data_IF_936502525470
#
_entry.id   IF_936502525470
#
_cell.length_a   1.000
_cell.length_b   1.000
_cell.length_c   1.000
_cell.angle_alpha   90.00
_cell.angle_beta   90.00
_cell.angle_gamma   90.00
#
_symmetry.space_group_name_H-M   'P 1'
#
loop_
_entity.id
_entity.type
_entity.pdbx_description
1 polymer ?
#
# COMPACT_ATOMS: atom_id res chain seq x y z
N UNK A 1 27.99 32.36 101.20
CA UNK A 1 29.22 33.28 101.08
C UNK A 1 29.73 33.27 99.45
N UNK A 2 29.40 34.20 98.64
CA UNK A 2 30.72 34.86 98.31
C UNK A 2 32.18 34.13 97.83
N UNK A 3 32.62 33.37 96.88
CA UNK A 3 33.50 34.23 96.42
C UNK A 3 33.87 34.66 94.91
N UNK A 4 34.06 35.96 94.34
CA UNK A 4 34.74 36.43 93.43
C UNK A 4 35.75 36.57 92.72
N UNK A 5 35.65 35.83 91.93
CA UNK A 5 37.70 36.06 90.89
C UNK A 5 36.71 36.89 89.20
N UNK A 6 37.04 38.14 89.34
CA UNK A 6 36.94 39.18 88.56
C UNK A 6 37.44 38.56 86.68
N UNK A 7 36.83 38.10 85.85
CA UNK A 7 37.34 38.34 85.04
C UNK A 7 37.44 38.87 83.91
N UNK A 8 38.46 40.09 83.99
CA UNK A 8 39.22 41.09 82.84
C UNK A 8 38.65 40.61 81.87
N UNK A 9 36.96 41.50 81.35
CA UNK A 9 36.88 42.24 80.02
C UNK A 9 38.22 43.06 79.83
N UNK A 10 38.60 42.52 78.99
CA UNK A 10 40.02 43.54 78.00
C UNK A 10 38.75 44.31 76.80
N UNK A 11 37.79 44.87 76.94
CA UNK A 11 36.71 45.87 75.68
C UNK A 11 37.74 46.14 74.88
N UNK A 12 38.04 45.50 73.58
CA UNK A 12 38.33 46.06 72.54
C UNK A 12 37.49 47.56 71.79
N UNK A 13 38.94 48.39 72.38
CA UNK A 13 38.26 49.92 72.28
C UNK A 13 38.22 49.83 70.36
N UNK A 14 37.04 49.40 69.86
CA UNK A 14 37.00 50.45 68.21
C UNK A 14 37.87 51.49 68.31
N UNK A 15 38.83 51.51 67.74
CA UNK A 15 39.49 52.61 67.40
C UNK A 15 38.58 53.40 66.24
N UNK A 16 38.30 54.75 66.21
CA UNK A 16 37.56 55.45 65.40
C UNK A 16 38.29 54.97 63.58
N UNK A 17 37.81 54.38 62.79
CA UNK A 17 38.43 53.85 61.51
C UNK A 17 38.42 55.00 60.84
N UNK A 18 39.76 55.44 60.03
CA UNK A 18 39.16 56.29 59.40
C UNK A 18 38.85 56.34 57.40
N UNK A 19 38.13 57.72 57.11
CA UNK A 19 37.53 57.23 55.78
C UNK A 19 38.41 56.09 54.83
N UNK A 20 39.49 56.44 55.05
CA UNK A 20 40.84 56.42 54.61
C UNK A 20 41.03 54.72 54.69
N UNK A 21 41.32 54.57 55.90
CA UNK A 21 41.33 52.71 56.01
C UNK A 21 39.91 52.01 55.95
N UNK A 22 38.71 52.33 56.06
CA UNK A 22 37.53 51.78 55.33
C UNK A 22 37.52 51.77 53.82
N UNK A 23 37.75 52.96 52.87
CA UNK A 23 38.36 52.64 51.62
C UNK A 23 39.01 51.64 51.21
N UNK A 24 39.89 51.69 51.85
CA UNK A 24 41.21 50.69 51.60
C UNK A 24 41.07 48.97 51.81
N UNK A 25 40.15 48.70 53.00
CA UNK A 25 39.25 47.94 53.05
C UNK A 25 38.19 47.17 52.36
N UNK A 26 37.26 48.10 51.78
CA UNK A 26 36.67 47.69 50.80
C UNK A 26 37.13 47.99 49.45
N UNK A 27 38.06 48.43 49.17
CA UNK A 27 39.15 47.98 47.82
C UNK A 27 39.54 46.90 48.30
N UNK A 28 40.03 46.36 48.70
CA UNK A 28 40.46 44.72 49.06
C UNK A 28 39.19 44.12 48.90
N UNK A 29 38.52 44.02 50.08
CA UNK A 29 37.38 43.30 49.29
C UNK A 29 36.61 42.85 48.30
N UNK A 30 36.31 44.54 47.60
CA UNK A 30 35.99 44.28 45.87
C UNK A 30 36.87 43.65 44.99
N UNK A 31 38.46 43.88 45.12
CA UNK A 31 39.13 43.36 44.35
C UNK A 31 39.40 41.53 44.42
N UNK A 32 39.16 41.23 45.77
CA UNK A 32 38.92 39.42 46.20
C UNK A 32 38.03 39.13 45.36
N UNK A 33 36.85 39.90 45.67
CA UNK A 33 35.54 38.98 44.69
C UNK A 33 35.65 39.00 43.59
N UNK A 34 35.57 40.36 42.83
CA UNK A 34 36.74 40.05 41.56
C UNK A 34 37.18 39.00 41.49
N UNK A 35 38.54 38.96 42.03
CA UNK A 35 38.95 37.52 41.50
C UNK A 35 37.97 36.50 41.70
N UNK A 36 37.54 36.06 42.43
CA UNK A 36 36.21 35.18 42.89
C UNK A 36 35.16 34.90 41.69
N UNK A 37 34.55 36.12 41.57
CA UNK A 37 33.82 36.30 40.40
C UNK A 37 34.91 35.58 38.79
N UNK A 38 35.90 36.19 38.81
CA UNK A 38 36.64 35.65 37.10
C UNK A 38 36.99 34.38 37.61
N UNK A 39 37.39 33.69 38.70
CA UNK A 39 37.59 32.16 39.07
C UNK A 39 36.22 31.56 38.32
N UNK A 40 34.94 31.73 38.97
CA UNK A 40 34.20 31.15 38.90
C UNK A 40 33.35 31.45 37.36
N UNK A 41 33.51 32.57 36.80
CA UNK A 41 33.53 32.63 35.31
C UNK A 41 34.52 31.68 34.58
N UNK A 42 35.73 31.73 34.91
CA UNK A 42 36.63 30.45 34.64
C UNK A 42 35.74 28.58 34.17
N UNK A 43 35.48 28.53 35.37
CA UNK A 43 35.12 27.13 35.79
C UNK A 43 33.64 27.25 35.21
N UNK A 44 32.62 28.11 34.60
CA UNK A 44 31.55 28.15 33.90
C UNK A 44 32.07 28.39 32.65
N UNK A 45 32.66 28.83 31.50
CA UNK A 45 33.47 28.87 30.53
C UNK A 45 34.09 27.48 30.40
N UNK A 46 34.89 26.47 31.38
CA UNK A 46 35.35 25.22 30.99
C UNK A 46 34.46 24.44 30.98
N UNK A 47 33.15 24.66 31.70
CA UNK A 47 32.06 23.42 31.93
C UNK A 47 31.14 23.52 30.32
N UNK A 48 30.70 25.23 30.04
CA UNK A 48 30.38 25.69 28.90
C UNK A 48 30.93 24.48 27.41
N UNK A 49 32.09 24.41 27.85
CA UNK A 49 33.21 23.98 26.48
C UNK A 49 33.12 22.32 26.45
N UNK A 50 33.22 21.64 27.70
CA UNK A 50 32.64 20.38 27.89
C UNK A 50 31.61 19.88 27.40
N UNK A 51 30.32 20.39 28.21
CA UNK A 51 29.02 20.25 27.02
C UNK A 51 28.79 20.32 26.03
N UNK A 52 29.57 21.66 24.97
CA UNK A 52 29.56 21.82 23.75
C UNK A 52 30.42 20.67 23.04
N UNK A 53 31.13 20.06 23.36
CA UNK A 53 31.89 19.10 22.91
C UNK A 53 31.27 17.65 23.23
N UNK A 54 30.81 17.22 24.43
CA UNK A 54 29.63 16.58 24.46
C UNK A 54 28.77 16.13 23.45
N UNK A 55 28.14 17.43 23.46
CA UNK A 55 26.85 17.56 22.44
C UNK A 55 27.00 17.56 21.04
N UNK A 56 28.74 17.74 20.42
CA UNK A 56 28.63 17.76 19.19
C UNK A 56 29.30 16.09 18.76
N UNK A 57 29.61 15.42 20.11
CA UNK A 57 30.50 14.12 20.00
C UNK A 57 28.81 13.38 19.51
N UNK A 58 27.75 13.48 20.61
CA UNK A 58 27.06 12.82 20.63
C UNK A 58 25.94 12.94 19.23
N UNK A 59 25.87 14.15 18.49
CA UNK A 59 24.95 14.85 17.45
C UNK A 59 26.14 13.82 16.12
N UNK A 60 27.55 13.90 15.81
CA UNK A 60 28.49 13.48 15.07
C UNK A 60 27.77 11.67 15.07
N UNK A 61 27.87 11.12 16.43
CA UNK A 61 27.17 9.95 16.71
C UNK A 61 26.14 9.76 16.01
N UNK A 62 25.00 9.90 16.07
CA UNK A 62 23.85 10.03 15.61
C UNK A 62 23.93 10.08 14.30
N UNK A 63 24.24 10.76 13.71
CA UNK A 63 24.51 11.21 12.27
C UNK A 63 24.90 10.00 11.69
N UNK A 64 25.71 9.76 11.79
CA UNK A 64 27.09 8.35 11.51
C UNK A 64 26.07 7.07 11.53
N UNK A 65 24.89 6.80 12.95
CA UNK A 65 24.53 5.81 13.25
C UNK A 65 22.88 6.25 12.23
N UNK A 66 22.76 7.48 11.95
CA UNK A 66 21.57 7.26 10.78
C UNK A 66 22.44 7.32 9.40
N UNK A 67 23.82 7.80 8.85
CA UNK A 67 23.84 7.03 7.69
C UNK A 67 24.14 5.71 7.36
N UNK A 68 24.36 4.81 8.19
CA UNK A 68 24.47 3.61 8.32
C UNK A 68 22.85 3.07 8.36
N UNK A 69 21.91 3.47 9.00
CA UNK A 69 20.22 3.21 8.94
C UNK A 69 20.06 3.65 7.08
N UNK A 70 20.12 4.61 6.83
CA UNK A 70 19.72 4.92 5.30
C UNK A 70 20.34 4.28 4.45
N UNK A 71 21.60 3.57 4.40
CA UNK A 71 22.17 2.90 3.59
C UNK A 71 21.99 1.40 3.51
N UNK A 72 21.30 0.86 4.84
CA UNK A 72 20.55 -0.26 5.30
C UNK A 72 19.33 -0.42 4.30
N UNK A 73 18.61 1.09 4.40
CA UNK A 73 17.17 0.87 4.05
C UNK A 73 17.36 1.06 2.35
N UNK A 74 18.21 1.80 1.58
CA UNK A 74 18.66 2.04 0.63
C UNK A 74 18.98 0.43 -0.49
N UNK A 75 19.65 0.01 0.67
CA UNK A 75 19.81 -1.57 -0.10
C UNK A 75 18.88 -2.49 0.33
N UNK A 76 18.06 -2.64 1.08
CA UNK A 76 16.34 -3.20 1.28
C UNK A 76 15.60 -2.76 0.10
N UNK A 77 15.44 -1.24 -0.60
CA UNK A 77 15.02 -1.06 -1.89
C UNK A 77 15.57 -1.18 -2.97
N UNK A 78 16.84 -1.50 -2.99
CA UNK A 78 17.53 -2.15 -3.97
C UNK A 78 17.63 -3.57 -4.36
N UNK A 79 17.41 -4.64 -3.44
CA UNK A 79 16.63 -5.85 -3.41
C UNK A 79 15.17 -6.04 -3.49
N UNK A 80 14.25 -5.32 -3.08
CA UNK A 80 12.62 -5.48 -3.49
C UNK A 80 12.57 -4.99 -4.98
N UNK A 81 13.42 -3.92 -5.62
CA UNK A 81 13.74 -3.39 -6.73
C UNK A 81 14.18 -5.09 -8.02
N UNK A 82 15.10 -5.17 -7.62
CA UNK A 82 15.34 -6.54 -8.39
C UNK A 82 14.67 -7.64 -8.25
N UNK A 83 13.72 -8.07 -7.11
CA UNK A 83 12.65 -9.54 -7.16
C UNK A 83 11.20 -8.64 -7.52
N UNK A 84 11.28 -7.48 -7.86
CA UNK A 84 9.97 -6.97 -8.44
C UNK A 84 10.58 -7.34 -10.33
N UNK A 85 11.82 -6.89 -10.12
CA UNK A 85 12.12 -7.18 -11.89
C UNK A 85 12.15 -8.46 -12.53
N UNK A 86 12.64 -9.29 -11.16
CA UNK A 86 12.73 -11.14 -11.96
C UNK A 86 11.45 -11.44 -11.92
N UNK A 87 10.10 -11.10 -10.96
CA UNK A 87 8.56 -11.39 -11.20
C UNK A 87 8.18 -11.01 -12.11
N UNK A 88 8.42 -9.94 -12.83
CA UNK A 88 7.65 -9.36 -13.82
C UNK A 88 8.62 -9.50 -15.10
N UNK A 89 9.75 -9.90 -15.19
CA UNK A 89 10.46 -11.01 -16.11
C UNK A 89 10.22 -12.42 -16.06
N UNK A 90 9.79 -12.91 -15.18
CA UNK A 90 8.93 -14.45 -15.33
C UNK A 90 8.20 -14.29 -16.00
N UNK A 91 6.63 -13.08 -15.57
CA UNK A 91 4.99 -12.88 -16.07
C UNK A 91 5.66 -12.55 -17.81
N UNK A 92 6.27 -12.00 -17.89
CA UNK A 92 6.69 -11.31 -19.48
C UNK A 92 6.71 -12.81 -19.94
N UNK A 93 7.34 -13.59 -19.41
CA UNK A 93 7.84 -14.86 -20.32
C UNK A 93 7.19 -16.36 -20.21
N UNK A 94 6.15 -15.87 -19.15
CA UNK A 94 5.03 -17.01 -19.18
C UNK A 94 3.72 -16.74 -20.21
N UNK A 95 3.70 -15.49 -20.84
CA UNK A 95 2.47 -14.88 -21.55
C UNK A 95 2.11 -16.24 -22.37
N UNK A 96 2.74 -17.25 -22.95
CA UNK A 96 1.93 -18.27 -23.62
C UNK A 96 1.72 -19.82 -22.30
N UNK A 97 2.27 -18.78 -21.40
CA UNK A 97 1.30 -20.27 -20.14
C UNK A 97 -0.06 -19.59 -19.90
N UNK A 98 -1.23 -20.48 -19.68
CA UNK A 98 -2.18 -20.51 -19.17
C UNK A 98 -2.15 -19.63 -17.76
N UNK A 99 -2.82 -18.32 -17.49
CA UNK A 99 -3.05 -17.85 -15.93
C UNK A 99 -3.74 -19.24 -15.47
N UNK A 100 -3.82 -19.06 -14.02
CA UNK A 100 -4.61 -20.46 -13.47
C UNK A 100 -6.08 -19.70 -13.37
N UNK A 101 -6.64 -18.84 -14.07
CA UNK A 101 -8.06 -18.91 -13.85
C UNK A 101 -8.60 -18.60 -15.64
N UNK A 102 -7.47 -19.48 -16.35
CA UNK A 102 -7.67 -19.15 -18.04
C UNK A 102 -8.17 -20.48 -18.42
N UNK A 103 -8.94 -21.09 -19.31
CA UNK A 103 -9.00 -22.47 -19.39
C UNK A 103 -8.84 -22.54 -21.04
N UNK A 104 -8.94 -23.47 -21.15
CA UNK A 104 -9.07 -23.56 -23.49
C UNK A 104 -10.28 -24.08 -23.28
N UNK A 105 -10.80 -23.80 -23.81
CA UNK A 105 -12.65 -23.90 -23.88
C UNK A 105 -12.64 -24.43 -25.46
N UNK A 106 -13.17 -25.46 -25.87
CA UNK A 106 -13.67 -26.05 -26.73
C UNK A 106 -14.76 -26.74 -26.73
N UNK A 107 -15.76 -26.39 -27.38
CA UNK A 107 -17.26 -26.48 -28.35
C UNK A 107 -17.30 -27.12 -29.17
N UNK A 108 -18.28 -28.72 -28.76
CA UNK A 108 -18.61 -29.10 -29.84
C UNK A 108 -20.20 -28.73 -30.80
N UNK A 109 -20.46 -29.83 -31.76
CA UNK A 109 -21.84 -29.31 -32.37
C UNK A 109 -23.01 -29.57 -31.42
N UNK A 110 -22.76 -30.92 -30.49
CA UNK A 110 -23.68 -31.47 -29.49
C UNK A 110 -24.22 -30.83 -28.52
N UNK A 111 -25.28 -30.45 -28.12
CA UNK A 111 -25.87 -29.39 -27.11
C UNK A 111 -25.71 -29.78 -26.08
N UNK A 112 -25.69 -31.03 -25.80
CA UNK A 112 -26.04 -31.77 -24.13
C UNK A 112 -24.33 -32.21 -24.03
N UNK A 113 -23.56 -32.33 -24.92
CA UNK A 113 -22.28 -32.33 -24.67
C UNK A 113 -21.50 -31.17 -24.23
N UNK A 114 -22.30 -29.98 -25.04
CA UNK A 114 -21.78 -28.51 -24.79
C UNK A 114 -21.98 -27.70 -23.19
N UNK A 115 -23.29 -28.45 -22.82
CA UNK A 115 -24.08 -27.98 -21.92
C UNK A 115 -23.11 -28.09 -20.88
N UNK A 116 -22.78 -29.79 -20.58
CA UNK A 116 -22.01 -30.74 -20.08
C UNK A 116 -20.93 -30.04 -19.47
N UNK A 117 -20.22 -29.38 -20.51
CA UNK A 117 -18.85 -29.07 -20.55
C UNK A 117 -18.21 -27.82 -20.02
N UNK A 118 -19.96 -27.04 -19.67
CA UNK A 118 -19.45 -25.47 -19.38
C UNK A 118 -20.28 -25.57 -17.84
N UNK A 119 -20.83 -26.48 -17.41
CA UNK A 119 -21.17 -26.60 -16.36
C UNK A 119 -20.19 -27.60 -15.49
N UNK A 120 -18.96 -28.57 -15.93
CA UNK A 120 -18.03 -28.63 -15.14
C UNK A 120 -17.10 -27.51 -14.92
N UNK A 121 -16.99 -26.81 -16.08
CA UNK A 121 -15.72 -25.30 -15.81
C UNK A 121 -16.29 -24.49 -15.32
N UNK A 122 -17.30 -24.24 -14.98
CA UNK A 122 -18.36 -23.26 -13.89
C UNK A 122 -17.40 -23.95 -12.45
N UNK A 123 -17.62 -24.40 -11.93
CA UNK A 123 -16.97 -24.85 -10.34
C UNK A 123 -15.89 -24.77 -10.19
N UNK A 124 -14.78 -25.21 -11.58
CA UNK A 124 -13.75 -25.01 -11.80
C UNK A 124 -13.00 -23.74 -11.53
N UNK A 125 -13.82 -22.30 -12.81
CA UNK A 125 -13.48 -21.74 -12.44
C UNK A 125 -13.91 -20.69 -11.93
N UNK A 126 -14.97 -20.77 -10.76
CA UNK A 126 -14.98 -19.88 -10.01
C UNK A 126 -14.02 -20.24 -8.54
N UNK A 127 -13.88 -21.74 -8.53
CA UNK A 127 -13.09 -21.61 -7.53
C UNK A 127 -11.38 -21.34 -7.33
N UNK A 128 -11.01 -21.21 -8.70
CA UNK A 128 -9.81 -20.94 -9.28
C UNK A 128 -9.79 -19.17 -9.23
N UNK A 129 -10.82 -18.10 -9.47
CA UNK A 129 -10.74 -16.79 -9.14
C UNK A 129 -10.77 -16.69 -7.86
N UNK A 130 -11.74 -17.32 -7.10
CA UNK A 130 -11.53 -17.44 -5.58
C UNK A 130 -10.61 -17.33 -5.12
N UNK A 131 -9.08 -18.03 -5.28
CA UNK A 131 -7.68 -18.42 -4.98
C UNK A 131 -7.44 -17.57 -5.53
N UNK A 132 -6.91 -16.89 -6.57
CA UNK A 132 -6.63 -16.28 -7.13
C UNK A 132 -6.73 -14.78 -6.68
N UNK A 133 -7.80 -14.26 -6.22
CA UNK A 133 -8.36 -13.40 -5.90
C UNK A 133 -8.13 -13.05 -4.18
N UNK A 134 -7.80 -13.91 -3.79
CA UNK A 134 -7.75 -14.02 -2.03
C UNK A 134 -5.90 -14.03 -2.40
N UNK A 135 -5.20 -14.78 -2.89
CA UNK A 135 -3.78 -14.80 -2.75
C UNK A 135 -3.35 -13.09 -3.52
N UNK A 136 -4.16 -12.53 -4.08
CA UNK A 136 -3.71 -11.10 -5.30
C UNK A 136 -3.76 -10.35 -4.02
N UNK A 137 -5.12 -10.48 -3.56
CA UNK A 137 -5.32 -9.49 -2.04
C UNK A 137 -4.99 -9.54 -1.11
N UNK A 138 -4.00 -10.65 -0.48
CA UNK A 138 -3.32 -10.30 0.75
C UNK A 138 -2.50 -8.97 0.79
N UNK A 139 -2.60 -8.68 1.96
CA UNK A 139 -2.38 -7.84 2.68
C UNK A 139 -2.46 -6.21 2.21
N UNK A 140 -3.64 -6.03 1.26
CA UNK A 140 -4.11 -5.35 0.90
C UNK A 140 -5.16 -4.77 2.09
N UNK A 141 -5.17 -3.62 2.43
CA UNK A 141 -6.84 -3.13 2.92
C UNK A 141 -7.78 -3.09 1.70
N UNK A 142 -8.72 -3.56 2.23
CA UNK A 142 -10.09 -3.69 1.92
C UNK A 142 -11.02 -2.24 1.68
N UNK A 143 -10.76 -1.57 2.53
CA UNK A 143 -11.03 -0.39 2.83
C UNK A 143 -10.63 0.90 1.73
N UNK A 144 -9.06 0.38 0.75
CA UNK A 144 -8.53 1.47 0.80
C UNK A 144 -8.22 1.42 -0.86
N UNK A 145 -8.30 1.95 -1.92
CA UNK A 145 -8.10 1.80 -3.61
C UNK A 145 -6.60 1.63 -3.55
N UNK A 146 -6.58 0.16 -4.74
CA UNK A 146 -5.50 -0.46 -5.31
C UNK A 146 -5.52 -0.54 -6.24
N UNK A 147 -4.99 -0.15 -7.49
CA UNK A 147 -4.40 -0.80 -8.60
C UNK A 147 -3.97 -0.86 -9.24
N UNK A 148 -2.87 -2.35 -10.20
CA UNK A 148 -1.89 -3.00 -10.50
C UNK A 148 -1.57 -2.70 -12.13
N UNK A 149 -1.60 -2.04 -12.86
CA UNK A 149 -1.43 -2.54 -14.43
C UNK A 149 -0.47 -2.59 -14.78
N UNK A 150 -0.23 -3.92 -16.07
CA UNK A 150 0.79 -4.20 -16.51
C UNK A 150 0.87 -4.58 -18.00
N UNK A 151 1.60 -3.51 -18.80
CA UNK A 151 0.83 -3.93 -20.12
C UNK A 151 2.14 -4.02 -21.05
N UNK A 152 2.47 -5.08 -22.05
CA UNK A 152 3.36 -5.65 -22.79
C UNK A 152 2.88 -5.92 -23.89
N UNK A 153 3.31 -6.23 -25.15
CA UNK A 153 3.64 -7.01 -26.30
C UNK A 153 3.72 -8.58 -26.00
N UNK A 154 2.96 -9.08 -27.21
CA UNK A 154 3.40 -10.71 -27.12
C UNK A 154 4.52 -10.88 -27.65
N UNK A 155 4.61 -11.88 -27.40
CA UNK A 155 5.83 -12.33 -28.87
C UNK A 155 5.10 -12.34 -30.10
N UNK A 156 4.08 -12.58 -30.66
CA UNK A 156 3.46 -12.57 -31.79
C UNK A 156 2.77 -11.18 -32.16
N UNK A 157 3.08 -10.24 -31.36
CA UNK A 157 2.85 -8.77 -31.33
C UNK A 157 1.69 -8.18 -30.92
N UNK A 158 0.84 -8.98 -30.24
CA UNK A 158 -0.42 -8.57 -29.36
C UNK A 158 -0.51 -8.07 -28.34
N UNK A 159 -0.95 -6.70 -28.13
CA UNK A 159 -0.87 -5.54 -27.03
C UNK A 159 -1.67 -6.54 -26.22
N UNK A 160 -0.80 -6.72 -25.36
CA UNK A 160 -1.77 -7.21 -23.81
C UNK A 160 -1.78 -6.29 -22.91
N UNK A 161 -2.92 -6.47 -21.87
CA UNK A 161 -3.24 -6.25 -20.37
C UNK A 161 -3.61 -6.61 -19.06
N UNK A 162 -2.70 -6.68 -18.48
CA UNK A 162 -2.96 -7.33 -17.33
C UNK A 162 -3.15 -6.40 -15.58
N UNK A 163 -4.70 -6.25 -15.35
CA UNK A 163 -5.00 -5.57 -14.12
C UNK A 163 -5.62 -6.13 -13.13
N UNK A 164 -5.30 -5.59 -12.17
CA UNK A 164 -5.81 -6.02 -10.27
C UNK A 164 -5.95 -4.85 -9.96
N UNK A 165 -7.27 -4.70 -9.25
CA UNK A 165 -7.60 -3.55 -8.41
C UNK A 165 -8.54 -3.94 -7.46
N UNK A 166 -8.62 -2.63 -6.66
CA UNK A 166 -9.14 -3.10 -5.31
C UNK A 166 -10.16 -2.09 -5.10
N UNK A 167 -11.61 -1.49 -5.11
CA UNK A 167 -12.18 -0.35 -5.19
C UNK A 167 -12.66 -0.51 -4.13
N UNK A 168 -13.24 0.32 -3.00
CA UNK A 168 -13.94 0.42 -1.85
C UNK A 168 -15.14 0.99 -2.25
N UNK A 169 -16.33 0.26 -2.45
CA UNK A 169 -18.05 0.75 -2.76
C UNK A 169 -18.56 0.93 -0.81
N UNK A 170 -19.10 2.42 -0.62
CA UNK A 170 -19.74 2.67 0.52
C UNK A 170 -21.21 2.67 0.39
N UNK A 171 -22.15 2.19 1.47
CA UNK A 171 -23.35 2.57 1.39
C UNK A 171 -24.07 1.63 0.56
N UNK A 172 -23.84 0.61 0.11
CA UNK A 172 -24.48 -0.58 -0.76
C UNK A 172 -23.95 -1.86 0.11
N UNK A 173 -25.11 -2.91 -0.48
CA UNK A 173 -24.68 -4.36 0.07
C UNK A 173 -24.21 -4.76 -0.81
N UNK A 174 -23.17 -6.05 -0.65
CA UNK A 174 -22.37 -7.06 -1.58
C UNK A 174 -23.28 -7.27 -2.46
N UNK A 175 -24.20 -7.56 -2.12
CA UNK A 175 -25.59 -7.82 -3.29
C UNK A 175 -26.29 -7.29 -4.46
N UNK A 176 -26.24 -5.86 -3.64
CA UNK A 176 -26.25 -4.40 -4.92
C UNK A 176 -25.33 -4.61 -5.88
N UNK A 177 -24.39 -4.51 -5.22
CA UNK A 177 -23.07 -4.07 -5.85
C UNK A 177 -23.09 -5.34 -7.27
N UNK A 178 -22.87 -6.92 -6.74
CA UNK A 178 -22.62 -8.08 -7.45
C UNK A 178 -23.96 -7.66 -8.69
N UNK A 179 -25.08 -7.90 -8.43
CA UNK A 179 -26.15 -7.40 -9.05
C UNK A 179 -26.06 -6.24 -10.25
N UNK A 180 -24.92 -5.24 -9.83
CA UNK A 180 -24.96 -3.87 -10.47
C UNK A 180 -23.58 -4.60 -11.22
N UNK A 181 -22.32 -4.97 -11.32
CA UNK A 181 -21.36 -5.54 -12.08
C UNK A 181 -21.98 -6.64 -12.88
N UNK A 182 -23.03 -7.49 -12.74
CA UNK A 182 -23.41 -8.64 -13.07
C UNK A 182 -24.14 -8.07 -14.47
N UNK A 183 -24.96 -7.09 -14.26
CA UNK A 183 -26.49 -6.16 -14.89
C UNK A 183 -24.72 -5.35 -16.24
N UNK A 184 -23.93 -5.11 -15.74
CA UNK A 184 -22.64 -4.35 -16.63
C UNK A 184 -22.47 -5.06 -17.49
N UNK A 185 -21.87 -6.55 -16.76
CA UNK A 185 -21.56 -7.69 -18.13
C UNK A 185 -22.67 -8.05 -19.04
N UNK A 186 -23.70 -8.10 -18.69
CA UNK A 186 -25.07 -8.25 -19.17
C UNK A 186 -25.11 -7.44 -20.36
N UNK A 187 -25.34 -6.13 -20.17
CA UNK A 187 -25.21 -5.29 -21.44
C UNK A 187 -24.34 -4.61 -21.99
N UNK A 188 -22.95 -5.05 -22.12
CA UNK A 188 -21.51 -4.85 -22.40
C UNK A 188 -21.50 -4.43 -23.76
N UNK A 189 -22.55 -4.44 -24.68
CA UNK A 189 -22.75 -4.64 -26.35
C UNK A 189 -23.29 -2.85 -26.37
N UNK A 190 -24.31 -3.01 -25.21
CA UNK A 190 -24.70 -0.68 -25.21
C UNK A 190 -23.30 -0.26 -24.66
N UNK A 191 -22.77 -0.63 -23.60
CA UNK A 191 -21.61 0.11 -22.94
C UNK A 191 -20.62 0.28 -23.81
N UNK A 192 -20.01 -0.68 -24.53
CA UNK A 192 -19.08 -0.50 -25.36
C UNK A 192 -19.43 0.56 -26.42
N UNK A 193 -20.54 0.16 -27.14
CA UNK A 193 -21.34 1.20 -28.17
C UNK A 193 -21.48 2.88 -28.06
N UNK A 194 -21.83 3.01 -26.59
CA UNK A 194 -21.69 4.30 -26.37
C UNK A 194 -20.66 4.85 -25.90
N UNK A 195 -19.64 3.81 -25.05
CA UNK A 195 -18.34 4.44 -24.53
C UNK A 195 -17.51 4.44 -25.97
N UNK A 196 -17.20 3.47 -27.03
CA UNK A 196 -16.54 3.84 -28.28
C UNK A 196 -17.01 4.36 -28.84
N UNK A 197 -18.07 4.28 -29.39
CA UNK A 197 -18.82 4.93 -30.67
C UNK A 197 -19.10 3.88 -31.57
N UNK A 198 -18.83 2.75 -31.21
CA UNK A 198 -18.99 1.25 -32.05
C UNK A 198 -19.80 0.83 -32.53
N UNK A 199 -20.40 0.31 -33.12
CA UNK A 199 -21.73 -0.65 -33.73
C UNK A 199 -22.04 -1.87 -32.63
N UNK A 200 -21.67 -2.37 -31.40
CA UNK A 200 -21.39 -3.74 -30.79
C UNK A 200 -22.77 -4.37 -30.99
N UNK A 201 -23.11 -5.69 -31.53
CA UNK A 201 -24.36 -6.96 -31.69
C UNK A 201 -23.70 -7.75 -30.82
N UNK A 202 -24.96 -7.85 -30.05
CA UNK A 202 -25.05 -9.13 -29.59
C UNK A 202 -25.66 -10.43 -30.08
N UNK A 203 -25.16 -11.78 -30.41
CA UNK A 203 -25.41 -13.12 -31.43
C UNK A 203 -25.68 -14.05 -30.23
N UNK A 204 -26.18 -13.80 -29.18
CA UNK A 204 -26.36 -15.07 -28.22
C UNK A 204 -28.06 -15.53 -28.67
N UNK A 205 -28.53 -16.42 -28.86
CA UNK A 205 -29.70 -17.31 -28.76
C UNK A 205 -30.09 -17.64 -27.58
N UNK A 206 -31.38 -16.93 -26.90
CA UNK A 206 -31.98 -16.90 -25.43
C UNK A 206 -31.96 -18.15 -24.63
N UNK A 207 -30.84 -18.90 -24.63
CA UNK A 207 -30.80 -20.23 -23.88
C UNK A 207 -29.72 -19.72 -22.50
N UNK A 208 -30.45 -18.17 -22.04
CA UNK A 208 -29.76 -18.14 -20.74
C UNK A 208 -30.32 -19.03 -19.57
N UNK A 209 -29.33 -19.76 -19.18
CA UNK A 209 -29.36 -20.74 -18.31
C UNK A 209 -29.41 -20.03 -16.77
N UNK A 210 -29.94 -20.34 -15.95
CA UNK A 210 -29.62 -19.55 -14.49
C UNK A 210 -27.76 -19.49 -14.70
N UNK A 211 -27.16 -20.49 -14.55
CA UNK A 211 -25.94 -21.31 -14.37
C UNK A 211 -25.23 -20.63 -14.84
N UNK A 212 -25.17 -20.00 -15.75
CA UNK A 212 -24.05 -19.35 -16.60
C UNK A 212 -24.80 -18.24 -17.75
N UNK A 213 -23.62 -17.16 -18.31
CA UNK A 213 -24.12 -16.32 -19.07
C UNK A 213 -23.02 -16.59 -20.54
N UNK A 214 -23.88 -17.05 -22.17
CA UNK A 214 -22.94 -16.46 -23.29
C UNK A 214 -23.36 -15.77 -23.85
N UNK A 215 -22.29 -14.64 -24.01
CA UNK A 215 -22.13 -13.45 -24.68
C UNK A 215 -21.38 -13.81 -25.85
N UNK A 216 -21.88 -13.39 -26.88
CA UNK A 216 -21.41 -13.22 -28.31
C UNK A 216 -21.73 -12.62 -28.85
N UNK A 217 -20.12 -11.76 -28.66
CA UNK A 217 -20.64 -9.82 -29.47
C UNK A 217 -19.84 -9.84 -30.68
N UNK A 218 -20.40 -9.21 -31.80
CA UNK A 218 -19.85 -8.74 -32.69
C UNK A 218 -19.71 -7.57 -33.00
N UNK A 219 -18.37 -6.65 -32.74
CA UNK A 219 -17.97 -5.04 -32.96
C UNK A 219 -17.77 -4.52 -33.83
N UNK A 220 -18.65 -3.85 -34.68
CA UNK A 220 -17.52 -3.45 -36.03
C UNK A 220 -16.51 -2.03 -35.81
N UNK A 221 -15.22 -2.07 -35.56
CA UNK A 221 -14.80 -0.38 -35.13
C UNK A 221 -14.73 0.59 -36.53
N UNK A 222 -14.32 1.51 -35.91
CA UNK A 222 -13.93 2.77 -36.57
C UNK A 222 -13.28 2.40 -38.00
N UNK A 223 -12.41 1.50 -38.16
CA UNK A 223 -11.30 0.63 -39.09
C UNK A 223 -11.78 -0.09 -40.23
N UNK A 224 -13.36 -0.33 -40.04
CA UNK A 224 -13.66 -1.66 -40.56
C UNK A 224 -13.46 -2.59 -40.31
N UNK A 225 -12.37 -2.72 -39.40
CA UNK A 225 -12.05 -4.22 -38.59
C UNK A 225 -13.70 -4.68 -38.10
N UNK A 226 -13.94 -6.00 -38.30
CA UNK A 226 -15.25 -6.77 -37.27
C UNK A 226 -14.28 -7.97 -36.00
N UNK A 227 -14.64 -7.31 -35.18
CA UNK A 227 -13.74 -8.28 -34.16
C UNK A 227 -15.37 -9.18 -33.36
N UNK A 228 -14.96 -10.41 -33.60
CA UNK A 228 -15.94 -11.02 -33.15
C UNK A 228 -15.68 -11.86 -31.75
N UNK A 229 -16.22 -11.89 -30.58
CA UNK A 229 -15.64 -12.10 -29.18
C UNK A 229 -16.79 -13.22 -28.96
N UNK A 230 -16.75 -14.13 -28.24
CA UNK A 230 -17.39 -15.56 -27.23
C UNK A 230 -17.00 -15.54 -26.12
N UNK A 231 -17.97 -14.74 -24.89
CA UNK A 231 -17.44 -14.74 -23.85
C UNK A 231 -18.33 -15.73 -22.97
N UNK A 232 -17.52 -16.70 -21.71
CA UNK A 232 -18.27 -17.37 -21.06
C UNK A 232 -18.26 -16.52 -19.63
N UNK A 233 -19.61 -16.22 -18.95
CA UNK A 233 -19.33 -15.59 -18.03
C UNK A 233 -20.10 -16.51 -16.41
N UNK A 234 -19.73 -17.16 -15.79
CA UNK A 234 -19.91 -17.82 -14.50
C UNK A 234 -19.55 -16.85 -13.18
N UNK A 235 -20.94 -17.20 -12.38
CA UNK A 235 -21.30 -16.32 -11.08
C UNK A 235 -21.71 -17.33 -10.47
N UNK A 236 -21.18 -16.80 -8.92
CA UNK A 236 -21.83 -16.85 -8.22
C UNK A 236 -22.02 -16.22 -6.81
N UNK A 237 -23.34 -15.44 -5.89
CA UNK A 237 -23.33 -15.07 -4.90
C UNK A 237 -23.74 -16.02 -3.61
N UNK A 238 -22.70 -16.09 -2.52
CA UNK A 238 -22.87 -16.86 -1.29
C UNK A 238 -23.44 -15.45 -0.17
N UNK A 239 -24.78 -15.76 0.03
CA UNK A 239 -25.38 -15.32 1.59
C UNK A 239 -24.39 -15.67 2.40
N UNK A 240 -24.20 -14.67 3.39
CA UNK A 240 -23.22 -14.94 4.67
C UNK A 240 -24.16 -15.33 5.55
N UNK A 241 -24.02 -15.60 6.99
CA UNK A 241 -25.19 -15.79 8.36
C UNK A 241 -26.12 -14.72 7.94
N UNK A 242 -26.68 -14.92 9.30
CA UNK A 242 -28.10 -14.56 9.60
C UNK A 242 -28.43 -13.02 9.43
N UNK A 243 -27.17 -12.15 9.31
CA UNK A 243 -26.96 -10.75 8.96
C UNK A 243 -26.15 -9.75 8.16
N UNK A 244 -26.19 -10.84 6.80
CA UNK A 244 -25.08 -10.32 5.73
C UNK A 244 -23.82 -10.41 5.81
N UNK A 245 -23.26 -10.73 7.32
CA UNK A 245 -22.27 -10.95 7.33
C UNK A 245 -21.22 -11.86 6.74
N UNK A 246 -20.40 -11.83 5.76
CA UNK A 246 -19.64 -12.82 4.82
C UNK A 246 -20.04 -12.70 3.74
N UNK A 247 -21.54 -12.19 3.29
CA UNK A 247 -21.68 -12.28 1.95
C UNK A 247 -20.76 -11.76 1.15
N UNK A 248 -20.86 -12.48 -0.69
CA UNK A 248 -19.64 -11.97 -1.54
C UNK A 248 -19.91 -12.86 -2.66
N UNK A 249 -19.90 -12.20 -3.45
CA UNK A 249 -19.91 -12.67 -4.87
C UNK A 249 -18.81 -12.67 -5.66
N UNK A 250 -18.68 -13.97 -6.67
CA UNK A 250 -17.42 -14.09 -7.45
C UNK A 250 -18.18 -14.23 -8.65
N UNK A 251 -17.24 -13.49 -9.76
CA UNK A 251 -17.44 -13.69 -11.15
C UNK A 251 -16.24 -14.05 -11.87
N UNK A 252 -16.37 -15.06 -12.70
CA UNK A 252 -14.71 -15.48 -13.63
C UNK A 252 -15.61 -15.81 -15.39
N UNK A 253 -14.84 -14.76 -16.01
CA UNK A 253 -15.24 -14.35 -17.62
C UNK A 253 -14.11 -15.27 -18.01
N UNK A 254 -14.42 -16.34 -19.32
CA UNK A 254 -13.17 -16.57 -19.96
C UNK A 254 -14.04 -16.60 -21.57
N UNK A 255 -12.82 -16.71 -23.00
CA UNK A 255 -13.28 -16.89 -24.16
C UNK A 255 -13.46 -18.11 -24.36
N UNK A 256 -14.26 -18.25 -25.32
CA UNK A 256 -14.14 -19.48 -26.10
C UNK A 256 -13.75 -19.79 -27.18
N UNK A 257 -12.40 -20.78 -27.17
CA UNK A 257 -11.15 -20.97 -27.98
C UNK A 257 -11.64 -21.50 -29.03
N UNK A 258 -12.43 -22.58 -29.48
CA UNK A 258 -12.56 -23.01 -30.41
C UNK A 258 -14.60 -23.54 -30.26
N UNK A 259 -15.34 -23.11 -31.02
CA UNK A 259 -16.65 -23.56 -31.55
C UNK A 259 -16.36 -24.03 -32.89
N UNK A 260 -17.01 -24.86 -32.51
CA UNK A 260 -17.54 -25.72 -34.18
C UNK A 260 -19.06 -25.78 -34.29
N UNK A 261 -19.67 -25.07 -33.59
CA UNK A 261 -20.82 -24.85 -34.08
C UNK A 261 -21.18 -23.40 -34.58
N UNK A 262 -20.36 -22.38 -34.27
CA UNK A 262 -20.44 -20.98 -34.27
C UNK A 262 -18.68 -20.82 -34.60
N UNK A 263 -18.08 -21.10 -36.20
CA UNK A 263 -17.01 -20.99 -35.87
C UNK A 263 -16.60 -19.65 -36.37
N UNK A 264 -15.13 -18.74 -35.68
CA UNK A 264 -14.69 -17.11 -36.11
C UNK A 264 -13.83 -17.43 -37.35
#
# INVERSE_FOLDING_TARGET
MKDRRKKARKTQVKGKQTAYEARKEVKRDLVEKVKNLQKELGQLKFRLLVKQGEVDKTTKRTETENGVLLEFIRKQHLVRAAMQAALTGHAQRSLDTLEPVQSVICLGTDQVERYNTLMTLKERQLANAERHLAARSRGLSPRSTYCQEECFDSAEGDYCVVRFETVPVWGAHSKEVFDAMLGSVLNQEIILSEMFGCVAIREDNDFETSEFTRLRLVTATSAETTVESYTLLFSRFSSGDMDGEGSYGVMAADFVDFDALYPY
#
